data_IF_898073721184
#
_entry.id   IF_898073721184
#
_cell.length_a   1.000
_cell.length_b   1.000
_cell.length_c   1.000
_cell.angle_alpha   90.00
_cell.angle_beta   90.00
_cell.angle_gamma   90.00
#
_symmetry.space_group_name_H-M   'P 1'
#
loop_
_entity.id
_entity.type
_entity.pdbx_description
1 polymer ?
#
# COMPACT_ATOMS: atom_id res chain seq x y z
N UNK A 1 8.46 10.65 13.23
CA UNK A 1 9.77 9.55 12.87
C UNK A 1 9.89 10.45 11.54
N UNK A 2 11.48 10.60 11.11
CA UNK A 2 11.81 11.61 9.93
C UNK A 2 11.69 11.09 8.92
N UNK A 3 11.50 9.81 8.77
CA UNK A 3 10.55 9.29 7.49
C UNK A 3 9.46 9.81 6.80
N UNK A 4 8.17 9.93 7.99
CA UNK A 4 7.22 10.54 8.12
C UNK A 4 7.08 12.27 7.43
N UNK A 5 7.85 12.76 8.46
CA UNK A 5 8.43 14.32 8.41
C UNK A 5 8.66 14.64 6.61
N UNK A 6 9.88 13.48 5.96
CA UNK A 6 9.75 13.88 5.25
C UNK A 6 8.83 14.02 4.05
N UNK A 7 8.30 12.73 4.02
CA UNK A 7 6.64 12.47 3.14
C UNK A 7 6.14 13.65 3.02
N UNK A 8 5.55 13.97 4.46
CA UNK A 8 4.63 14.73 4.44
C UNK A 8 4.83 16.22 3.80
N UNK A 9 6.17 16.38 4.23
CA UNK A 9 7.08 17.73 3.92
C UNK A 9 7.17 17.83 1.81
N UNK A 10 7.21 16.69 1.60
CA UNK A 10 7.76 16.85 -0.13
C UNK A 10 6.19 16.58 -0.49
N UNK A 11 5.21 15.69 -0.22
CA UNK A 11 4.20 15.34 -1.00
C UNK A 11 2.89 15.88 -0.42
N UNK A 12 2.59 15.87 0.89
CA UNK A 12 1.55 16.54 1.81
C UNK A 12 0.45 15.49 1.20
N UNK A 13 0.59 13.76 1.70
CA UNK A 13 0.01 13.07 1.85
C UNK A 13 -1.00 13.00 2.28
N UNK A 14 -2.25 12.57 2.18
CA UNK A 14 -3.69 12.32 2.96
C UNK A 14 -3.75 11.24 3.99
N UNK A 15 -2.95 10.28 3.73
CA UNK A 15 -2.15 9.16 4.65
C UNK A 15 -1.00 8.54 4.36
N UNK A 16 -0.10 7.71 5.56
CA UNK A 16 1.10 7.33 5.71
C UNK A 16 0.76 6.42 6.38
N UNK A 17 1.18 4.65 5.64
CA UNK A 17 0.95 3.42 6.69
C UNK A 17 1.88 2.64 5.94
N UNK A 18 2.42 1.91 7.18
CA UNK A 18 3.49 1.00 7.25
C UNK A 18 2.64 -0.38 7.27
N UNK A 19 3.39 -1.52 6.48
CA UNK A 19 2.47 -2.25 5.73
C UNK A 19 3.43 -3.71 6.08
N UNK A 20 3.02 -4.69 5.75
CA UNK A 20 4.28 -6.22 5.65
C UNK A 20 4.43 -6.93 6.76
N UNK A 21 6.15 -6.71 6.88
CA UNK A 21 6.01 -7.58 8.31
C UNK A 21 6.09 -6.57 9.46
N UNK A 22 6.77 -5.84 9.20
CA UNK A 22 6.82 -5.23 10.10
C UNK A 22 5.78 -4.59 10.71
N UNK A 23 4.71 -4.11 9.90
CA UNK A 23 3.31 -3.75 10.74
C UNK A 23 3.02 -4.84 12.07
N UNK A 24 3.00 -6.03 11.79
CA UNK A 24 2.96 -7.01 12.47
C UNK A 24 3.74 -7.55 13.71
N UNK A 25 4.79 -7.16 13.89
CA UNK A 25 5.90 -7.18 14.62
C UNK A 25 6.73 -8.11 14.17
N UNK A 26 6.62 -8.97 13.20
CA UNK A 26 7.69 -9.91 12.64
C UNK A 26 9.09 -9.37 11.84
N UNK A 27 8.89 -8.16 12.13
CA UNK A 27 10.40 -7.81 11.09
C UNK A 27 11.63 -8.36 11.57
N UNK A 28 12.78 -8.73 10.77
CA UNK A 28 13.82 -8.70 10.96
C UNK A 28 14.76 -7.73 11.06
N UNK A 29 15.59 -7.65 11.68
CA UNK A 29 16.39 -6.41 11.54
C UNK A 29 17.35 -6.19 9.99
N UNK A 30 16.99 -6.65 9.36
CA UNK A 30 17.51 -6.64 7.73
C UNK A 30 16.32 -6.97 6.91
N UNK A 31 14.99 -6.63 7.25
CA UNK A 31 13.79 -6.71 6.45
C UNK A 31 13.42 -5.44 6.02
N UNK A 32 12.83 -5.13 4.73
CA UNK A 32 12.38 -4.10 3.73
C UNK A 32 11.61 -3.34 4.49
N UNK A 33 11.39 -2.09 4.45
CA UNK A 33 10.11 -1.42 5.07
C UNK A 33 9.37 -1.16 4.25
N UNK A 34 8.29 -1.17 4.27
CA UNK A 34 6.85 -1.42 3.35
C UNK A 34 6.18 -0.06 3.75
N UNK A 35 6.32 0.95 2.86
CA UNK A 35 5.46 1.92 3.12
C UNK A 35 4.68 2.47 2.11
N UNK A 36 3.02 2.71 2.15
CA UNK A 36 2.18 3.15 1.88
C UNK A 36 2.12 4.36 1.43
N UNK A 37 1.45 5.51 0.71
CA UNK A 37 1.22 6.70 0.41
C UNK A 37 0.05 6.75 -0.29
N UNK A 38 -0.97 7.21 0.45
CA UNK A 38 -2.18 7.45 0.18
C UNK A 38 -2.25 9.07 -0.32
N UNK A 39 -2.25 9.46 -1.74
CA UNK A 39 -1.75 10.88 -1.75
C UNK A 39 -3.28 11.59 -1.97
N UNK A 40 -4.54 11.04 -2.43
CA UNK A 40 -5.90 11.76 -2.45
C UNK A 40 -5.71 13.08 -3.38
N UNK A 41 -4.84 13.14 -4.47
CA UNK A 41 -4.85 14.24 -5.49
C UNK A 41 -3.98 13.74 -6.44
N UNK A 42 -2.83 15.31 -6.95
CA UNK A 42 -1.62 14.83 -8.41
C UNK A 42 -0.84 13.75 -7.52
N UNK A 43 -0.36 12.77 -8.29
CA UNK A 43 0.27 11.93 -7.91
C UNK A 43 2.19 11.67 -7.92
N UNK A 44 2.93 12.02 -7.80
CA UNK A 44 3.65 11.75 -8.02
C UNK A 44 4.66 10.75 -9.08
N UNK A 45 5.09 11.36 -10.06
CA UNK A 45 5.84 10.51 -10.74
C UNK A 45 6.83 9.67 -10.64
N UNK A 46 7.17 8.30 -11.64
CA UNK A 46 8.33 7.43 -11.21
C UNK A 46 9.68 7.83 -10.60
N UNK A 47 9.48 9.16 -11.09
CA UNK A 47 11.20 9.78 -10.94
C UNK A 47 11.25 10.30 -9.65
N UNK A 48 9.78 10.93 -9.09
CA UNK A 48 9.47 11.90 -8.12
C UNK A 48 9.68 10.89 -6.83
N UNK A 49 9.07 9.10 -6.95
CA UNK A 49 8.92 8.25 -6.01
C UNK A 49 10.60 7.57 -5.83
N UNK A 50 11.44 7.20 -7.14
CA UNK A 50 12.53 6.71 -6.89
C UNK A 50 13.28 7.53 -5.95
N UNK A 51 13.37 8.83 -6.73
CA UNK A 51 14.22 9.62 -5.17
C UNK A 51 13.72 9.92 -4.08
N UNK A 52 12.51 9.89 -3.80
CA UNK A 52 11.87 9.55 -2.41
C UNK A 52 12.49 8.16 -1.85
N UNK A 53 12.31 7.50 -2.24
CA UNK A 53 12.92 6.18 -1.77
C UNK A 53 14.06 6.04 -1.65
N UNK A 54 15.37 7.01 -2.58
CA UNK A 54 16.29 7.01 -1.83
C UNK A 54 16.90 7.57 -0.90
N UNK A 55 15.86 8.49 -0.47
CA UNK A 55 16.20 9.63 0.50
C UNK A 55 15.70 9.30 2.14
N UNK A 56 14.93 8.35 1.92
CA UNK A 56 13.84 8.02 2.79
C UNK A 56 14.59 5.97 3.16
N UNK A 57 15.82 5.50 2.21
CA UNK A 57 16.74 4.60 2.38
C UNK A 57 18.02 5.10 3.11
N UNK A 58 18.38 6.65 3.29
CA UNK A 58 19.26 7.07 3.99
C UNK A 58 18.68 7.40 5.22
N UNK A 59 17.93 7.81 5.44
CA UNK A 59 16.99 8.26 6.61
C UNK A 59 16.60 7.27 7.63
N UNK A 60 16.44 6.18 7.02
CA UNK A 60 15.85 4.51 7.80
C UNK A 60 16.72 3.73 8.01
N UNK A 61 18.22 3.76 7.26
CA UNK A 61 19.31 3.15 6.92
C UNK A 61 18.72 1.62 6.42
N UNK A 62 17.83 1.25 5.59
CA UNK A 62 17.21 -0.32 5.24
C UNK A 62 16.40 0.12 4.10
N UNK A 63 16.67 -1.30 3.20
CA UNK A 63 15.72 -0.55 1.91
C UNK A 63 14.54 -0.58 2.49
N UNK A 64 13.76 0.31 1.22
CA UNK A 64 12.64 0.92 1.37
C UNK A 64 11.81 0.56 -0.14
N UNK A 65 10.54 0.01 0.57
CA UNK A 65 9.76 0.03 -0.62
C UNK A 65 8.49 1.31 -0.45
N UNK A 66 8.12 1.59 -1.31
CA UNK A 66 7.40 2.72 -1.25
C UNK A 66 6.12 2.68 -2.71
N UNK A 67 5.01 2.50 -2.03
CA UNK A 67 3.78 2.03 -2.73
C UNK A 67 2.64 3.43 -2.62
N UNK A 68 2.38 3.97 -3.87
CA UNK A 68 1.28 4.57 -4.21
C UNK A 68 0.16 4.24 -4.04
N UNK A 69 -0.71 4.24 -3.22
CA UNK A 69 -1.42 3.25 -3.06
C UNK A 69 -2.81 3.98 -3.81
N UNK A 70 -2.99 5.30 -3.97
CA UNK A 70 -4.07 5.50 -5.08
C UNK A 70 -4.11 4.99 -6.19
N UNK A 71 -3.01 4.18 -6.90
CA UNK A 71 -2.71 3.45 -8.16
C UNK A 71 -2.54 2.14 -7.91
N UNK A 72 -2.51 1.54 -6.13
CA UNK A 72 -2.52 -0.08 -6.28
C UNK A 72 -3.37 -0.93 -7.03
N UNK A 73 -3.02 -2.11 -7.19
CA UNK A 73 -4.35 -2.83 -8.14
C UNK A 73 -5.02 -3.49 -6.25
N UNK A 74 -6.13 -3.62 -6.55
CA UNK A 74 -6.97 -4.28 -5.57
C UNK A 74 -6.22 -5.01 -4.68
N UNK A 75 -5.59 -5.99 -5.29
CA UNK A 75 -5.52 -7.53 -4.51
C UNK A 75 -4.01 -6.81 -3.30
N UNK A 76 -3.36 -5.99 -4.10
CA UNK A 76 -2.49 -4.97 -3.22
C UNK A 76 -2.78 -4.12 -1.74
N UNK A 77 -3.80 -3.54 -2.60
CA UNK A 77 -4.43 -2.46 -2.03
C UNK A 77 -4.45 -3.32 -0.67
N UNK A 78 -5.61 -4.27 -1.04
CA UNK A 78 -6.65 -4.96 0.37
C UNK A 78 -5.23 -5.72 1.16
N UNK A 79 -4.43 -6.23 0.44
CA UNK A 79 -3.46 -6.72 1.09
C UNK A 79 -2.96 -5.63 2.61
N UNK A 80 -2.18 -4.42 1.86
CA UNK A 80 -2.05 -3.36 2.66
C UNK A 80 -3.25 -2.95 4.12
N UNK A 81 -4.84 -3.10 3.64
CA UNK A 81 -5.83 -2.86 4.14
C UNK A 81 -6.00 -4.34 6.11
N UNK A 82 -5.64 -5.45 5.18
CA UNK A 82 -5.53 -6.59 6.39
C UNK A 82 -4.26 -6.00 7.21
N UNK A 83 -3.10 -5.78 7.28
CA UNK A 83 -2.14 -6.01 7.48
C UNK A 83 -1.32 -4.40 7.83
N UNK A 84 -1.47 -3.19 7.84
CA UNK A 84 -1.17 -1.92 7.93
C UNK A 84 -1.73 -1.33 9.42
N UNK A 85 -0.27 -0.30 9.41
CA UNK A 85 -0.25 0.47 10.71
C UNK A 85 -0.37 1.90 10.26
N UNK A 86 -1.32 2.40 10.69
CA UNK A 86 -1.27 4.01 10.33
C UNK A 86 -0.28 4.95 10.90
N UNK A 87 0.78 5.44 9.88
CA UNK A 87 2.08 6.44 10.55
C UNK A 87 1.60 7.98 10.27
N UNK A 88 0.90 8.32 9.92
CA UNK A 88 0.15 9.87 9.39
C UNK A 88 -1.34 9.55 8.97
N UNK A 89 -1.93 10.46 9.52
CA UNK A 89 -3.36 10.14 8.97
C UNK A 89 -3.73 11.54 8.89
N UNK A 90 -4.00 12.62 7.70
CA UNK A 90 -3.68 13.70 7.75
C UNK A 90 -5.62 14.04 7.04
N UNK A 91 -6.22 13.44 5.99
CA UNK A 91 -7.46 13.34 5.64
C UNK A 91 -7.95 11.85 6.00
N UNK A 92 -8.75 11.86 7.04
CA UNK A 92 -9.98 10.66 7.38
C UNK A 92 -10.68 10.08 6.44
N UNK A 93 -11.07 11.16 5.42
CA UNK A 93 -12.28 10.93 4.58
C UNK A 93 -11.87 10.68 3.26
N UNK A 94 -10.82 10.80 3.18
CA UNK A 94 -9.71 10.30 1.45
C UNK A 94 -9.21 8.81 1.90
N UNK A 95 -9.10 8.66 3.29
CA UNK A 95 -8.79 7.36 3.75
C UNK A 95 -9.94 6.09 3.76
N UNK A 96 -11.03 6.38 4.24
CA UNK A 96 -12.10 5.62 4.56
C UNK A 96 -12.35 5.55 3.02
N UNK A 97 -12.72 6.51 2.26
CA UNK A 97 -13.16 6.69 0.62
C UNK A 97 -11.67 5.67 -0.11
N UNK A 98 -10.74 5.59 0.35
CA UNK A 98 -9.70 4.66 -0.24
C UNK A 98 -10.22 3.10 0.03
N UNK A 99 -10.51 2.76 1.96
CA UNK A 99 -10.89 1.51 1.98
C UNK A 99 -11.91 1.16 1.56
N UNK A 100 -13.19 1.83 1.26
CA UNK A 100 -14.38 1.67 0.97
C UNK A 100 -14.00 1.07 -0.79
N UNK A 101 -13.43 1.91 -1.48
CA UNK A 101 -13.25 1.71 -2.96
C UNK A 101 -12.30 0.29 -3.24
N UNK A 102 -11.44 -0.07 -2.38
CA UNK A 102 -10.58 -1.02 -2.31
C UNK A 102 -11.34 -2.87 -1.64
N UNK A 103 -12.26 -2.87 -0.97
CA UNK A 103 -13.12 -3.16 -0.73
C UNK A 103 -13.90 -3.99 -1.83
N UNK A 104 -14.93 -3.16 -2.34
CA UNK A 104 -15.63 -3.30 -3.82
C UNK A 104 -14.81 -3.69 -4.78
N UNK A 105 -13.76 -3.30 -5.17
CA UNK A 105 -12.71 -3.39 -5.92
C UNK A 105 -12.52 -5.06 -5.84
N UNK A 106 -11.96 -5.37 -4.70
CA UNK A 106 -11.59 -6.84 -4.51
C UNK A 106 -12.49 -7.63 -4.49
N UNK A 107 -13.70 -7.51 -4.28
CA UNK A 107 -14.90 -8.23 -3.80
C UNK A 107 -15.40 -8.48 -5.75
N UNK A 108 -15.59 -7.80 -6.39
CA UNK A 108 -15.46 -7.51 -7.47
C UNK A 108 -15.00 -8.45 -8.59
N UNK A 109 -13.44 -8.07 -8.16
CA UNK A 109 -12.30 -9.11 -8.90
C UNK A 109 -12.56 -10.50 -8.66
N UNK A 110 -12.60 -10.79 -7.31
CA UNK A 110 -13.05 -12.29 -6.67
C UNK A 110 -14.71 -12.92 -7.47
N UNK A 111 -15.74 -11.95 -7.52
CA UNK A 111 -16.66 -12.28 -8.36
C UNK A 111 -16.74 -12.94 -9.75
N UNK A 112 -15.41 -12.30 -10.50
CA UNK A 112 -15.29 -12.52 -12.01
C UNK A 112 -14.44 -13.14 -11.64
N UNK A 113 -13.61 -13.54 -10.99
CA UNK A 113 -12.40 -15.07 -11.01
C UNK A 113 -13.25 -16.37 -10.50
N UNK A 114 -14.24 -15.98 -9.96
CA UNK A 114 -14.87 -17.21 -8.79
C UNK A 114 -15.57 -18.16 -10.18
N UNK A 115 -16.15 -18.07 -11.23
CA UNK A 115 -16.77 -18.81 -12.05
C UNK A 115 -15.93 -19.48 -12.70
N UNK A 116 -14.85 -18.55 -12.85
CA UNK A 116 -13.90 -19.04 -13.82
C UNK A 116 -12.84 -20.45 -12.94
N UNK A 117 -12.64 -19.64 -11.94
CA UNK A 117 -12.14 -20.92 -11.42
C UNK A 117 -12.85 -22.32 -10.97
N UNK A 118 -13.86 -22.58 -11.13
CA UNK A 118 -15.15 -23.19 -10.66
C UNK A 118 -14.82 -24.56 -12.13
N UNK A 119 -14.58 -23.33 -13.18
CA UNK A 119 -14.68 -23.91 -15.09
C UNK A 119 -13.55 -24.93 -14.90
N UNK A 120 -12.66 -24.36 -14.43
CA UNK A 120 -10.92 -24.81 -14.26
C UNK A 120 -11.03 -26.27 -13.63
N UNK A 121 -11.40 -26.12 -12.04
CA UNK A 121 -11.96 -27.02 -11.33
C UNK A 121 -12.69 -28.73 -11.71
N UNK A 122 -13.42 -28.20 -12.20
CA UNK A 122 -14.57 -28.84 -12.84
C UNK A 122 -13.93 -30.02 -14.26
N UNK A 123 -13.26 -29.09 -14.25
CA UNK A 123 -12.42 -29.89 -16.17
C UNK A 123 -11.61 -30.61 -15.31
N UNK A 124 -10.74 -30.54 -14.18
CA UNK A 124 -9.67 -31.17 -13.56
C UNK A 124 -10.09 -32.35 -13.26
N UNK A 125 -11.66 -32.08 -12.79
CA UNK A 125 -11.89 -33.88 -11.86
C UNK A 125 -13.06 -34.87 -12.81
N UNK A 126 -12.96 -34.43 -14.10
CA UNK A 126 -13.29 -35.14 -15.22
C UNK A 126 -12.76 -36.31 -15.78
#
# INVERSE_FOLDING_TARGET
>A
MRAVSLLEERLHPAAIVLFGSRSTGRERPDSDVDLGLLCAGPLPDAFTVAGLRTELEDVVGRPVDLVVLDSASPILAMEVLRSHRVLALRDRDAFETFTVRTLLAYFDLKQVRAPIEAAILSRSTS
#
